data_IF_644017409333
#
_entry.id   IF_644017409333
#
_cell.length_a   1.000
_cell.length_b   1.000
_cell.length_c   1.000
_cell.angle_alpha   90.00
_cell.angle_beta   90.00
_cell.angle_gamma   90.00
#
_symmetry.space_group_name_H-M   'P 1'
#
loop_
_entity.id
_entity.type
_entity.pdbx_description
1 polymer ?
#
# COMPACT_ATOMS: atom_id res chain seq x y z
N UNK A 1 -63.33 -0.16 -28.40
CA UNK A 1 -63.22 -0.33 -27.75
C UNK A 1 -62.23 -1.31 -27.23
N UNK A 2 -60.68 -1.29 -26.33
CA UNK A 2 -59.98 -2.17 -25.84
C UNK A 2 -59.33 -2.49 -26.48
N UNK A 3 -57.42 -1.85 -26.51
CA UNK A 3 -56.71 -2.18 -25.63
C UNK A 3 -55.89 -3.31 -25.49
N UNK A 4 -55.29 -3.37 -26.67
CA UNK A 4 -54.06 -4.27 -26.78
C UNK A 4 -52.51 -3.81 -26.03
N UNK A 5 -52.90 -4.36 -24.55
CA UNK A 5 -51.54 -4.05 -23.73
C UNK A 5 -50.27 -4.29 -24.08
N UNK A 6 -49.40 -3.40 -24.62
CA UNK A 6 -48.05 -2.86 -24.65
C UNK A 6 -47.15 -3.86 -23.38
N UNK A 7 -46.43 -5.27 -23.76
CA UNK A 7 -45.80 -5.83 -23.08
C UNK A 7 -44.49 -5.47 -23.35
N UNK A 8 -43.91 -4.09 -22.23
CA UNK A 8 -42.79 -3.80 -22.32
C UNK A 8 -42.09 -4.61 -21.61
N UNK A 9 -41.53 -5.30 -21.57
CA UNK A 9 -40.78 -6.11 -20.51
C UNK A 9 -39.23 -5.58 -20.22
N UNK A 10 -39.44 -4.72 -19.12
CA UNK A 10 -38.01 -4.00 -18.66
C UNK A 10 -37.56 -5.09 -18.12
N UNK A 11 -36.49 -5.62 -18.79
CA UNK A 11 -35.44 -5.82 -18.31
C UNK A 11 -34.27 -5.49 -16.94
N UNK A 12 -34.78 -5.46 -15.88
CA UNK A 12 -33.52 -5.13 -15.06
C UNK A 12 -32.26 -5.52 -14.98
N UNK A 13 -31.93 -4.57 -15.95
CA UNK A 13 -30.11 -4.85 -15.92
C UNK A 13 -29.50 -4.80 -14.22
N UNK A 14 -29.82 -5.78 -13.69
CA UNK A 14 -28.85 -5.82 -12.04
C UNK A 14 -27.52 -5.86 -12.30
N UNK A 15 -27.03 -3.68 -11.99
CA UNK A 15 -26.00 -3.59 -11.90
C UNK A 15 -25.58 -3.85 -10.63
N UNK A 16 -24.47 -5.46 -10.60
CA UNK A 16 -23.83 -6.01 -9.22
C UNK A 16 -22.89 -5.21 -9.50
N UNK A 17 -22.46 -4.30 -8.43
CA UNK A 17 -21.43 -3.77 -8.10
C UNK A 17 -20.88 -4.99 -7.25
N UNK A 18 -19.39 -4.81 -7.75
CA UNK A 18 -18.49 -5.41 -7.69
C UNK A 18 -17.99 -5.46 -6.02
N UNK A 19 -18.55 -5.05 -5.43
CA UNK A 19 -18.52 -4.33 -3.59
C UNK A 19 -18.28 -5.47 -2.90
N UNK A 20 -18.90 -6.34 -2.62
CA UNK A 20 -19.51 -7.57 -1.61
C UNK A 20 -18.34 -8.37 -1.20
N UNK A 21 -17.22 -8.46 -1.56
CA UNK A 21 -16.48 -9.51 -1.11
C UNK A 21 -15.64 -9.31 -0.02
N UNK A 22 -15.98 -9.89 1.66
CA UNK A 22 -15.75 -9.53 2.75
C UNK A 22 -14.75 -9.74 2.99
N UNK A 23 -13.79 -10.46 2.80
CA UNK A 23 -11.95 -10.16 2.55
C UNK A 23 -11.47 -9.42 1.73
N UNK A 24 -12.07 -8.64 0.99
CA UNK A 24 -11.27 -7.40 0.24
C UNK A 24 -11.92 -6.21 1.52
N UNK A 25 -13.01 -6.57 2.01
CA UNK A 25 -13.39 -5.23 2.45
C UNK A 25 -12.68 -5.12 3.84
N UNK A 26 -11.66 -6.12 4.90
CA UNK A 26 -11.19 -6.61 5.83
C UNK A 26 -9.74 -6.65 5.31
N UNK A 27 -9.41 -5.90 4.38
CA UNK A 27 -7.70 -5.50 3.98
C UNK A 27 -7.69 -4.44 3.99
N UNK A 28 -6.84 -3.85 4.97
CA UNK A 28 -6.43 -2.28 5.09
C UNK A 28 -5.48 -2.01 3.94
N UNK A 29 -5.31 -1.55 3.28
CA UNK A 29 -3.78 -0.74 2.58
C UNK A 29 -3.17 0.43 2.70
N UNK A 30 -1.87 0.58 2.54
CA UNK A 30 -0.96 1.91 2.66
C UNK A 30 -1.86 2.74 1.40
N UNK A 31 -1.52 3.83 1.73
CA UNK A 31 -1.23 5.58 0.28
C UNK A 31 -1.36 4.26 -1.08
N UNK A 32 -1.78 4.53 -2.03
CA UNK A 32 -1.39 3.98 -3.34
C UNK A 32 -1.33 2.49 -3.62
N UNK A 33 -1.55 2.03 -2.54
CA UNK A 33 -2.11 0.59 -2.88
C UNK A 33 -3.40 0.08 -2.27
N UNK A 34 -3.83 -1.24 -3.31
CA UNK A 34 -5.52 -1.34 -3.30
C UNK A 34 -5.33 -3.16 -2.78
N UNK A 35 -6.56 -3.44 -2.47
CA UNK A 35 -6.71 -4.52 -1.96
C UNK A 35 -6.87 -5.30 -3.25
N UNK A 36 -6.37 -6.44 -3.69
CA UNK A 36 -6.80 -7.19 -4.72
C UNK A 36 -6.72 -9.09 -4.30
N UNK A 37 -6.85 -10.24 -4.53
CA UNK A 37 -7.09 -10.93 -4.70
C UNK A 37 -6.07 -11.84 -5.60
N UNK A 38 -5.38 -12.25 -4.80
CA UNK A 38 -4.31 -13.24 -5.49
C UNK A 38 -3.85 -14.64 -5.17
N UNK A 39 -3.90 -15.62 -5.63
CA UNK A 39 -3.51 -16.75 -5.33
C UNK A 39 -3.82 -17.71 -4.09
N UNK A 40 -5.84 -16.83 -3.94
CA UNK A 40 -6.56 -17.72 -2.70
C UNK A 40 -5.92 -16.65 -1.57
N UNK A 41 -5.10 -15.77 -1.26
CA UNK A 41 -5.05 -14.64 -0.51
C UNK A 41 -5.71 -13.41 -0.86
N UNK A 42 -5.70 -12.37 0.04
CA UNK A 42 -6.18 -10.85 -0.48
C UNK A 42 -4.96 -9.91 0.07
N UNK A 43 -4.30 -9.30 -0.79
CA UNK A 43 -3.22 -8.67 -0.53
C UNK A 43 -3.07 -6.78 -1.55
N UNK A 44 -2.18 -6.25 -0.81
CA UNK A 44 -2.22 -4.96 -1.51
C UNK A 44 -1.29 -4.63 -2.43
N UNK A 45 -1.64 -4.30 -3.42
CA UNK A 45 -1.01 -4.09 -4.97
C UNK A 45 -0.81 -3.02 -5.14
N UNK A 46 0.36 -2.29 -5.53
CA UNK A 46 0.32 -0.66 -5.69
C UNK A 46 -0.06 -0.62 -7.13
N UNK A 47 -0.59 0.22 -7.19
CA UNK A 47 -1.32 1.14 -7.95
C UNK A 47 -0.07 1.50 -9.18
N UNK A 48 0.75 1.99 -8.74
CA UNK A 48 2.00 3.01 -9.79
C UNK A 48 3.11 2.06 -9.71
N UNK A 49 3.56 0.90 -7.89
CA UNK A 49 4.39 0.66 -8.17
C UNK A 49 3.98 -0.98 -7.92
N UNK A 50 4.93 -1.71 -9.11
CA UNK A 50 4.76 -3.33 -9.26
C UNK A 50 5.22 -3.99 -7.89
N UNK A 51 4.65 -3.45 -7.13
CA UNK A 51 5.23 -4.54 -5.58
C UNK A 51 3.90 -4.64 -4.89
N UNK A 52 3.88 -5.46 -4.08
CA UNK A 52 2.73 -6.22 -3.05
C UNK A 52 3.21 -6.57 -1.82
N UNK A 53 2.21 -6.21 -0.90
CA UNK A 53 2.46 -6.25 0.49
C UNK A 53 1.35 -6.88 1.21
N UNK A 54 1.64 -7.71 2.01
CA UNK A 54 0.06 -8.21 3.29
C UNK A 54 -0.89 -6.61 3.80
N UNK A 55 -1.93 -7.30 3.89
CA UNK A 55 -2.84 -6.40 4.24
C UNK A 55 -2.83 -6.27 5.51
N UNK A 56 -3.63 -5.14 6.27
CA UNK A 56 -3.22 -4.31 7.71
C UNK A 56 -1.85 -4.18 8.37
N UNK A 57 -0.60 -4.17 7.31
CA UNK A 57 0.95 -3.70 7.85
C UNK A 57 0.55 -2.60 8.09
N UNK A 58 1.16 -2.48 9.65
CA UNK A 58 1.94 -0.85 9.87
C UNK A 58 2.60 -0.32 9.13
N UNK A 59 1.43 0.97 8.92
CA UNK A 59 2.74 1.97 7.83
C UNK A 59 3.83 2.49 8.87
N UNK A 60 4.67 2.52 7.79
CA UNK A 60 6.09 2.96 8.33
C UNK A 60 6.26 4.38 8.16
N UNK A 61 7.00 4.96 8.95
CA UNK A 61 7.40 6.45 8.50
C UNK A 61 8.24 6.69 7.22
N UNK A 62 8.13 7.34 6.53
CA UNK A 62 8.82 8.11 5.45
C UNK A 62 10.23 8.32 6.22
N UNK A 63 10.89 7.98 5.68
CA UNK A 63 12.48 8.45 6.17
C UNK A 63 12.62 9.59 5.43
N UNK A 64 13.24 10.49 6.76
CA UNK A 64 13.51 12.12 6.42
C UNK A 64 14.98 12.24 6.34
N UNK A 65 15.90 13.04 5.30
CA UNK A 65 16.72 13.06 4.39
C UNK A 65 17.19 14.62 4.45
N UNK A 66 18.54 15.17 5.08
CA UNK A 66 18.73 16.21 4.12
C UNK A 66 19.88 16.17 3.66
N UNK A 67 20.31 17.09 2.45
CA UNK A 67 21.18 16.87 1.29
C UNK A 67 20.19 15.97 -0.59
N UNK A 68 21.42 15.84 -1.11
CA UNK A 68 21.38 15.23 -2.50
C UNK A 68 21.38 13.72 -1.87
N UNK A 69 19.36 13.50 -1.52
CA UNK A 69 19.47 12.00 -1.72
C UNK A 69 18.73 11.08 -3.03
N UNK A 70 19.37 10.63 -2.81
CA UNK A 70 19.47 9.22 -4.26
C UNK A 70 18.66 8.41 -4.23
N UNK A 71 18.70 7.44 -2.84
CA UNK A 71 17.63 6.53 -2.43
C UNK A 71 17.32 6.36 -0.67
N UNK A 72 16.89 5.36 -0.32
CA UNK A 72 16.45 4.92 1.14
C UNK A 72 16.82 3.48 0.67
N UNK A 73 17.42 2.90 2.21
CA UNK A 73 17.96 1.91 2.50
C UNK A 73 17.74 1.08 3.18
N UNK A 74 16.78 -0.27 3.71
CA UNK A 74 16.66 -0.82 5.07
C UNK A 74 17.19 -1.85 4.89
N UNK A 75 18.17 -2.31 6.16
CA UNK A 75 18.73 -3.61 6.11
C UNK A 75 18.54 -4.03 7.84
N UNK A 76 19.12 -4.87 8.16
CA UNK A 76 18.71 -5.68 9.56
C UNK A 76 19.55 -4.24 10.84
N UNK A 77 19.97 -3.46 10.41
CA UNK A 77 20.55 -2.89 11.09
C UNK A 77 19.51 -1.37 11.45
N UNK A 78 19.36 -1.21 10.57
CA UNK A 78 18.04 -0.05 10.27
C UNK A 78 17.65 0.47 9.17
N UNK A 79 16.97 1.94 8.85
CA UNK A 79 16.46 2.46 7.70
C UNK A 79 17.64 3.16 7.22
N UNK A 80 18.19 3.69 6.32
CA UNK A 80 19.09 4.99 5.60
C UNK A 80 19.05 5.76 4.74
N UNK A 81 19.47 6.98 4.06
CA UNK A 81 19.16 7.57 3.71
C UNK A 81 21.06 7.54 2.87
N UNK A 82 20.14 7.48 1.40
CA UNK A 82 21.91 6.71 0.72
C UNK A 82 21.72 8.06 -0.47
N UNK A 83 23.36 8.47 -0.49
CA UNK A 83 23.50 9.15 -1.98
C UNK A 83 24.44 8.51 -2.84
N UNK A 84 24.07 8.53 -3.95
CA UNK A 84 25.07 7.24 -5.15
C UNK A 84 25.54 8.86 -6.38
N UNK A 85 27.09 8.79 -6.40
CA UNK A 85 27.44 9.59 -7.55
C UNK A 85 27.95 8.49 -8.32
N UNK A 86 27.91 8.58 -9.56
CA UNK A 86 28.32 7.87 -10.60
C UNK A 86 28.54 6.12 -10.38
N UNK A 87 27.33 5.76 -9.59
CA UNK A 87 27.59 4.38 -9.54
C UNK A 87 27.91 3.73 -8.37
N UNK A 88 28.83 4.96 -7.44
CA UNK A 88 29.22 4.33 -6.36
C UNK A 88 28.07 5.21 -4.86
N UNK A 89 28.16 4.15 -4.08
CA UNK A 89 28.06 4.69 -2.50
C UNK A 89 28.76 5.86 -2.20
N UNK A 90 28.07 7.20 -2.12
CA UNK A 90 28.90 8.48 -2.11
C UNK A 90 28.85 8.31 -0.28
N UNK A 91 28.02 8.51 0.20
CA UNK A 91 27.51 8.26 1.54
C UNK A 91 26.60 7.91 1.86
N UNK A 92 26.15 7.15 3.36
CA UNK A 92 25.24 6.11 3.84
C UNK A 92 25.23 7.34 5.25
N UNK A 93 23.72 7.66 5.55
CA UNK A 93 23.70 8.15 7.35
C UNK A 93 22.12 7.51 7.58
N UNK A 94 21.85 7.86 8.54
CA UNK A 94 20.71 7.67 9.66
C UNK A 94 19.78 8.46 8.87
N UNK A 95 17.90 8.05 8.86
CA UNK A 95 17.27 9.18 9.35
C UNK A 95 17.24 9.99 10.34
N UNK A 96 16.66 11.15 9.51
CA UNK A 96 16.59 12.34 10.90
C UNK A 96 15.55 12.55 11.21
N UNK A 97 14.45 11.59 11.05
CA UNK A 97 13.29 11.70 12.19
C UNK A 97 13.39 10.28 13.01
N UNK A 98 14.23 10.36 13.65
CA UNK A 98 14.63 9.26 14.47
C UNK A 98 13.66 8.74 15.78
N UNK A 99 12.66 10.09 16.09
CA UNK A 99 11.68 10.24 16.98
C UNK A 99 11.09 9.28 16.26
N UNK A 100 10.30 9.65 15.24
CA UNK A 100 8.70 8.84 14.49
C UNK A 100 9.16 7.54 14.19
N UNK A 101 10.80 6.92 14.44
CA UNK A 101 11.01 5.19 14.32
C UNK A 101 10.85 5.04 15.61
N UNK A 102 11.50 5.69 16.22
CA UNK A 102 11.50 5.02 17.85
C UNK A 102 9.87 4.83 17.92
N UNK A 103 8.82 5.53 18.09
CA UNK A 103 7.38 5.84 18.04
C UNK A 103 6.82 4.74 17.98
N UNK A 104 7.13 4.47 16.08
CA UNK A 104 6.30 3.40 15.54
C UNK A 104 6.81 1.87 16.19
N UNK A 105 8.45 1.91 16.28
CA UNK A 105 9.08 0.57 16.83
C UNK A 105 8.17 0.31 18.60
N UNK A 106 7.93 1.28 19.06
CA UNK A 106 7.60 1.15 20.63
C UNK A 106 5.65 0.71 20.42
N UNK A 107 5.41 0.93 19.13
CA UNK A 107 3.79 0.82 18.72
C UNK A 107 4.14 -0.49 18.12
N UNK A 108 4.99 -0.93 17.70
CA UNK A 108 5.27 -2.43 16.45
C UNK A 108 6.76 -3.36 16.83
N UNK A 109 6.39 -3.56 18.18
CA UNK A 109 7.87 -4.19 18.16
C UNK A 109 8.41 -5.65 17.72
N UNK A 110 7.44 -5.98 16.90
CA UNK A 110 7.55 -6.77 15.78
C UNK A 110 8.64 -6.44 14.35
N UNK A 111 8.44 -5.12 13.87
CA UNK A 111 8.96 -4.61 12.89
C UNK A 111 10.19 -4.05 12.95
N UNK A 112 10.78 -4.38 14.34
CA UNK A 112 12.02 -3.46 14.65
C UNK A 112 13.51 -4.39 13.98
N UNK A 113 13.96 -4.13 13.00
CA UNK A 113 14.51 -4.54 12.40
C UNK A 113 16.01 -5.76 13.28
#
# INVERSE_FOLDING_TARGET
>A
MNEDCIHFAFAFLSLSSAADDPELAKCKCWEGYQPQKWEKRVQCFGILLLNVQDCNVPERPKCVCSGNVTGILSDSSGVWCSEYTSGKDHRKWECENKEDWAKFYAENPKEKP
#
